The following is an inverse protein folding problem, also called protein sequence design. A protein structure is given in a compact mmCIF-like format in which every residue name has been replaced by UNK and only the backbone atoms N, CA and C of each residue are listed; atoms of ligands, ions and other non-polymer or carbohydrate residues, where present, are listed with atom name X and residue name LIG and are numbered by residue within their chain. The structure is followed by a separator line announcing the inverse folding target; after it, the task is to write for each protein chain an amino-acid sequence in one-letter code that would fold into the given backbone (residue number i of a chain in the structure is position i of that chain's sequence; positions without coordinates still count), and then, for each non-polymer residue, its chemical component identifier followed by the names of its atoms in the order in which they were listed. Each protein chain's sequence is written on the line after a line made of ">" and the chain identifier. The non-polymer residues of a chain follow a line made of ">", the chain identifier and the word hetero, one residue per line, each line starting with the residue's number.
data_IF_054842388210
#
_entry.id   IF_054842388210
#
_cell.length_a   1.000
_cell.length_b   1.000
_cell.length_c   1.000
_cell.angle_alpha   90.00
_cell.angle_beta   90.00
_cell.angle_gamma   90.00
#
_symmetry.space_group_name_H-M   'P 1'
#
loop_
_entity.id
_entity.type
_entity.pdbx_description
1 polymer ?
#
# COMPACT_ATOMS: atom_id res chain seq x y z
N UNK A 1 -2.37 -14.90 -15.68
CA UNK A 1 -1.77 -16.88 -15.45
C UNK A 1 -0.29 -16.42 -16.18
N UNK A 2 -0.34 -16.11 -17.88
CA UNK A 2 0.84 -15.89 -18.60
C UNK A 2 1.80 -15.39 -17.90
N UNK A 3 1.96 -14.01 -17.28
CA UNK A 3 2.80 -13.14 -16.26
C UNK A 3 3.42 -13.90 -14.98
N UNK A 4 2.89 -14.54 -14.25
CA UNK A 4 2.75 -14.94 -12.98
C UNK A 4 3.80 -16.22 -13.39
N UNK A 5 3.37 -17.04 -13.97
CA UNK A 5 3.94 -18.21 -15.11
C UNK A 5 5.55 -17.78 -15.46
N UNK A 6 5.95 -16.78 -16.00
CA UNK A 6 6.88 -16.45 -16.42
C UNK A 6 7.67 -15.86 -15.58
N UNK A 7 7.28 -14.88 -14.51
CA UNK A 7 8.00 -14.76 -13.16
C UNK A 7 8.21 -15.91 -12.56
N UNK A 8 7.22 -16.87 -11.59
CA UNK A 8 6.91 -17.44 -10.83
C UNK A 8 7.03 -19.17 -11.15
N UNK A 9 6.88 -19.48 -12.37
CA UNK A 9 7.17 -20.68 -12.86
C UNK A 9 8.23 -21.58 -12.41
N UNK A 10 8.15 -22.83 -12.58
CA UNK A 10 9.34 -23.99 -12.57
C UNK A 10 10.16 -23.29 -13.33
N UNK A 11 10.06 -22.64 -14.98
CA UNK A 11 11.19 -22.39 -15.51
C UNK A 11 11.05 -20.63 -15.36
N UNK A 12 10.93 -19.86 -14.83
CA UNK A 12 10.28 -18.62 -14.56
C UNK A 12 11.90 -17.94 -14.52
N UNK A 13 11.86 -16.95 -14.25
CA UNK A 13 13.54 -15.77 -13.90
C UNK A 13 13.76 -15.44 -12.56
N UNK A 14 12.38 -16.02 -11.96
CA UNK A 14 12.72 -15.97 -10.35
C UNK A 14 11.86 -17.35 -9.53
N UNK A 15 12.47 -18.43 -9.59
CA UNK A 15 12.35 -20.06 -9.59
C UNK A 15 12.28 -20.11 -7.94
N UNK A 16 12.02 -18.91 -7.49
CA UNK A 16 11.36 -18.99 -5.71
C UNK A 16 10.07 -19.62 -5.23
N UNK A 17 10.49 -21.35 -5.29
CA UNK A 17 9.05 -22.03 -5.24
C UNK A 17 8.11 -21.86 -3.94
N UNK A 18 8.77 -21.02 -3.35
CA UNK A 18 8.16 -20.72 -1.94
C UNK A 18 6.87 -19.81 -1.74
N UNK A 19 7.07 -18.44 -3.22
CA UNK A 19 6.14 -17.51 -3.75
C UNK A 19 5.13 -18.63 -4.54
N UNK A 20 5.48 -19.82 -5.25
CA UNK A 20 4.25 -20.08 -6.50
C UNK A 20 3.38 -20.87 -5.70
N UNK A 21 4.11 -21.57 -3.92
CA UNK A 21 3.14 -21.61 -3.04
C UNK A 21 2.19 -20.63 -2.35
N UNK A 22 2.70 -19.59 -2.59
CA UNK A 22 1.42 -18.83 -1.87
C UNK A 22 0.85 -18.53 -1.88
N UNK A 23 0.23 -18.78 -3.94
CA UNK A 23 -0.43 -18.10 -4.55
C UNK A 23 -1.64 -19.58 -4.82
N UNK A 24 -1.12 -20.99 -3.61
CA UNK A 24 -2.14 -21.84 -3.73
C UNK A 24 -3.09 -21.98 -2.45
N UNK A 25 -3.09 -21.48 -1.77
CA UNK A 25 -3.50 -21.55 -0.19
C UNK A 25 -4.56 -19.78 -0.25
N UNK A 26 -5.51 -20.25 -0.19
CA UNK A 26 -6.28 -18.94 0.20
C UNK A 26 -5.96 -17.50 1.17
N UNK A 27 -5.50 -17.77 2.17
CA UNK A 27 -4.54 -17.31 3.19
C UNK A 27 -3.21 -16.74 2.51
N UNK A 28 -2.57 -17.38 1.94
CA UNK A 28 -0.73 -17.00 1.41
C UNK A 28 -1.68 -16.23 0.60
N UNK A 29 -2.13 -16.11 -0.57
CA UNK A 29 -2.42 -15.16 -1.52
C UNK A 29 -3.08 -14.30 -0.99
N UNK A 30 -3.75 -13.93 0.00
CA UNK A 30 -4.15 -12.48 0.85
C UNK A 30 -2.73 -11.95 1.33
N UNK A 31 -2.25 -12.76 1.93
CA UNK A 31 -0.66 -12.40 2.25
C UNK A 31 0.12 -11.96 1.34
N UNK A 32 0.41 -12.65 0.20
CA UNK A 32 1.13 -11.89 -0.77
C UNK A 32 0.09 -11.01 -1.73
N UNK A 33 -0.76 -10.79 -1.64
CA UNK A 33 -1.44 -9.05 -2.25
C UNK A 33 -1.27 -8.04 -1.47
N UNK A 34 -1.27 -8.32 0.22
CA UNK A 34 -0.66 -7.28 0.63
C UNK A 34 0.45 -6.50 1.19
N UNK A 35 1.27 -7.56 1.10
CA UNK A 35 2.89 -7.45 1.04
C UNK A 35 3.42 -6.37 -0.57
N UNK A 36 2.48 -6.98 -1.75
CA UNK A 36 2.42 -6.32 -3.05
C UNK A 36 2.13 -5.14 -2.86
N UNK A 37 1.41 -4.92 -2.38
CA UNK A 37 0.57 -3.56 -2.10
C UNK A 37 1.37 -2.70 -1.62
N UNK A 38 1.59 -2.95 -0.13
CA UNK A 38 3.04 -2.55 0.78
C UNK A 38 3.92 -1.69 0.12
N UNK A 39 4.61 -2.78 -0.47
CA UNK A 39 5.79 -2.71 -1.16
C UNK A 39 5.60 -1.72 -2.39
N UNK A 40 4.26 -1.66 -3.06
CA UNK A 40 4.15 -0.99 -4.23
C UNK A 40 3.88 0.81 -4.31
N UNK A 41 3.31 0.61 -2.99
CA UNK A 41 2.95 2.54 -1.94
C UNK A 41 3.58 2.43 -1.02
N UNK A 42 4.11 1.77 -0.52
CA UNK A 42 5.19 2.50 0.57
C UNK A 42 6.10 3.63 -0.03
N UNK A 43 7.17 3.81 -1.25
CA UNK A 43 7.59 4.97 -1.83
C UNK A 43 7.05 5.90 -1.77
N UNK A 44 5.49 5.56 -2.46
CA UNK A 44 4.84 6.93 -2.72
C UNK A 44 4.69 7.65 -1.77
N UNK A 45 3.94 6.89 -0.99
CA UNK A 45 3.59 7.26 0.56
C UNK A 45 4.14 8.02 1.27
N UNK A 46 5.86 7.54 1.44
CA UNK A 46 6.89 8.30 1.81
C UNK A 46 7.34 9.84 1.41
N UNK A 47 7.28 9.83 0.07
CA UNK A 47 7.16 11.02 -0.22
C UNK A 47 6.87 11.96 -0.06
N UNK A 48 4.95 12.00 0.65
CA UNK A 48 4.08 12.67 0.77
C UNK A 48 4.44 13.17 2.30
N UNK A 49 4.77 12.22 3.46
CA UNK A 49 5.10 12.06 4.26
C UNK A 49 6.59 13.12 4.71
N UNK A 50 7.59 12.58 3.31
CA UNK A 50 8.87 13.66 3.96
C UNK A 50 8.61 15.50 3.34
N UNK A 51 7.55 14.94 2.33
CA UNK A 51 7.13 16.60 1.80
C UNK A 51 6.47 17.40 2.87
N UNK A 52 5.52 16.83 3.85
CA UNK A 52 4.36 17.26 5.15
C UNK A 52 5.77 17.70 6.16
N UNK A 53 6.70 16.64 6.32
CA UNK A 53 7.99 17.00 7.62
C UNK A 53 8.42 18.61 7.02
N UNK A 54 8.86 18.29 5.83
CA UNK A 54 10.02 19.83 5.45
C UNK A 54 8.79 20.44 5.17
N UNK A 55 7.25 20.90 5.17
CA UNK A 55 6.96 21.90 5.49
C UNK A 55 6.80 22.49 7.00
N UNK A 56 7.25 21.84 7.63
CA UNK A 56 7.57 22.01 8.85
C UNK A 56 8.28 23.25 9.49
N UNK A 57 8.17 24.72 9.50
CA UNK A 57 8.76 25.60 9.58
C UNK A 57 9.83 25.31 10.94
N UNK A 58 11.59 25.27 10.99
CA UNK A 58 12.47 25.31 11.77
C UNK A 58 12.27 26.05 12.77
N UNK A 59 11.64 27.27 13.24
CA UNK A 59 11.51 28.57 14.17
C UNK A 59 10.52 28.07 15.28
N UNK A 60 9.91 26.95 14.88
CA UNK A 60 8.44 26.00 15.89
C UNK A 60 10.05 25.32 16.64
N UNK A 61 10.60 24.22 16.37
CA UNK A 61 11.64 23.43 17.12
C UNK A 61 12.47 24.21 17.85
N UNK A 62 12.75 25.24 17.39
CA UNK A 62 14.30 26.24 17.76
C UNK A 62 13.39 26.94 19.44
N UNK A 63 11.90 27.37 18.84
CA UNK A 63 10.89 28.12 19.99
C UNK A 63 10.79 26.88 20.77
N UNK A 64 10.12 25.92 20.60
CA UNK A 64 10.37 24.35 21.79
C UNK A 64 11.79 24.00 22.30
N UNK A 65 12.59 24.26 21.78
CA UNK A 65 14.32 24.03 22.42
C UNK A 65 14.71 25.14 23.25
N UNK A 66 14.22 26.24 23.08
CA UNK A 66 14.29 27.65 23.89
C UNK A 66 14.08 27.18 25.40
N UNK A 67 12.62 27.14 25.51
CA UNK A 67 11.22 26.35 26.11
C UNK A 67 11.82 25.04 26.69
N UNK A 68 13.10 24.18 26.14
CA UNK A 68 13.37 23.10 27.38
C UNK A 68 12.50 22.10 26.82
N UNK A 69 11.69 22.19 25.85
CA UNK A 69 11.06 20.81 25.79
C UNK A 69 11.42 20.24 24.78
N UNK A 70 11.29 18.55 25.67
CA UNK A 70 11.55 17.39 24.53
C UNK A 70 11.95 17.09 24.09
N UNK A 71 12.31 16.15 23.43
CA UNK A 71 12.35 15.17 21.34
C UNK A 71 10.68 14.40 21.58
N UNK A 72 10.23 14.14 22.60
CA UNK A 72 8.86 13.69 22.57
C UNK A 72 7.64 14.58 22.79
N UNK A 73 8.02 15.52 23.20
CA UNK A 73 6.92 16.75 23.50
C UNK A 73 7.25 17.59 22.22
N UNK A 74 8.36 17.73 21.49
CA UNK A 74 8.44 18.51 19.95
C UNK A 74 7.47 17.17 18.65
N UNK A 75 7.71 16.06 19.06
CA UNK A 75 7.07 15.35 18.38
C UNK A 75 5.45 15.31 18.60
N UNK A 76 5.27 15.40 19.64
CA UNK A 76 3.79 15.82 20.08
C UNK A 76 2.81 16.31 19.69
N UNK A 77 3.52 17.43 20.29
CA UNK A 77 2.87 19.00 19.94
C UNK A 77 3.27 19.92 19.29
N UNK A 78 4.25 18.93 18.37
CA UNK A 78 4.33 19.76 16.77
C UNK A 78 4.74 19.69 15.98
N UNK A 79 5.34 18.25 15.46
CA UNK A 79 5.63 17.53 14.79
C UNK A 79 3.96 16.86 14.00
N UNK A 80 3.33 16.10 15.15
CA UNK A 80 2.33 15.17 14.66
C UNK A 80 1.15 15.84 14.21
N UNK A 81 0.54 16.72 15.22
CA UNK A 81 -0.29 18.19 14.54
C UNK A 81 -0.33 18.88 13.37
N UNK A 82 1.25 19.02 12.73
CA UNK A 82 1.72 19.74 11.57
C UNK A 82 1.55 19.00 10.29
N UNK A 83 1.77 17.22 10.96
CA UNK A 83 1.42 16.39 9.87
C UNK A 83 0.26 15.71 9.31
N UNK A 84 -0.67 16.23 10.12
CA UNK A 84 -1.93 16.09 10.44
C UNK A 84 -3.07 16.07 8.64
N UNK A 85 -2.87 17.07 7.79
CA UNK A 85 -3.35 17.15 6.57
C UNK A 85 -2.47 16.36 5.92
N UNK A 86 -0.95 16.03 5.91
CA UNK A 86 -0.29 14.92 4.95
C UNK A 86 -0.80 13.44 5.43
N UNK A 87 -1.52 13.16 6.35
CA UNK A 87 -1.90 11.65 7.32
C UNK A 87 -3.37 11.83 6.40
N UNK A 88 -3.94 12.86 6.56
CA UNK A 88 -5.19 12.50 5.87
C UNK A 88 -5.33 12.63 4.58
N UNK A 89 -4.11 13.14 3.73
CA UNK A 89 -4.00 12.79 2.24
C UNK A 89 -4.03 11.24 1.80
N UNK A 90 -3.25 10.92 2.86
CA UNK A 90 -2.82 9.66 2.43
C UNK A 90 -3.37 8.35 2.74
N UNK A 91 -4.30 8.85 3.95
CA UNK A 91 -5.39 7.69 4.56
C UNK A 91 -6.63 7.92 3.28
N UNK A 92 -7.22 9.21 2.60
CA UNK A 92 -7.87 9.00 1.25
C UNK A 92 -7.32 8.34 0.20
N UNK A 93 -6.12 8.33 0.05
CA UNK A 93 -5.50 8.09 -1.12
C UNK A 93 -5.49 6.48 -0.90
N UNK A 94 -4.91 5.89 0.51
CA UNK A 94 -4.80 4.42 0.53
C UNK A 94 -6.32 4.05 0.62
N UNK A 95 -7.61 4.40 1.00
CA UNK A 95 -8.72 4.34 1.34
C UNK A 95 -9.34 3.69 -0.62
N UNK A 96 -8.91 4.94 -1.46
CA UNK A 96 -9.09 4.62 -2.61
C UNK A 96 -8.68 3.33 -3.46
N UNK A 97 -7.38 3.46 -3.26
CA UNK A 97 -6.63 2.46 -4.03
C UNK A 97 -7.01 1.05 -3.17
N UNK A 98 -7.50 0.81 -1.96
CA UNK A 98 -7.40 -0.09 -1.19
C UNK A 98 -9.10 -1.06 -2.12
N UNK A 99 -10.02 0.00 -2.73
CA UNK A 99 -11.44 -0.46 -3.94
C UNK A 99 -10.82 -0.61 -5.31
N UNK A 100 -9.60 -0.52 -5.65
CA UNK A 100 -9.11 -0.32 -6.61
C UNK A 100 -7.51 -1.32 -7.20
N UNK A 101 -7.50 -2.04 -6.21
CA UNK A 101 -6.67 -2.92 -6.24
C UNK A 101 -7.04 -3.99 -7.37
N UNK A 102 -6.96 -4.04 -8.54
CA UNK A 102 -7.56 -4.95 -9.56
C UNK A 102 -6.15 -5.46 -10.17
N UNK A 103 -5.08 -4.82 -10.76
CA UNK A 103 -3.97 -4.73 -11.26
C UNK A 103 -3.04 -5.90 -10.64
N UNK A 104 -2.99 -6.02 -8.71
CA UNK A 104 -2.16 -6.88 -8.36
C UNK A 104 -2.89 -8.27 -7.89
N UNK A 105 -4.41 -7.65 -8.05
CA UNK A 105 -5.10 -9.22 -8.21
C UNK A 105 -5.43 -9.87 -9.73
N UNK A 106 -5.36 -9.40 -10.28
CA UNK A 106 -5.49 -9.91 -11.85
C UNK A 106 -3.61 -10.17 -12.10
N UNK A 107 -2.75 -9.82 -11.73
CA UNK A 107 -1.51 -10.21 -11.54
C UNK A 107 -1.24 -11.42 -10.78
N UNK A 108 -1.57 -11.73 -9.32
CA UNK A 108 -0.92 -12.83 -8.51
C UNK A 108 -2.62 -13.97 -8.38
N UNK A 109 -3.55 -13.88 -8.84
CA UNK A 109 -4.73 -14.93 -8.85
C UNK A 109 -5.87 -14.91 -8.95
N UNK A 110 -5.76 -13.54 -10.51
CA UNK A 110 -6.63 -14.03 -10.94
C UNK A 110 -8.23 -13.77 -10.35
N UNK A 111 -8.65 -13.48 -9.42
CA UNK A 111 -9.66 -13.73 -8.30
C UNK A 111 -9.93 -14.97 -7.67
N UNK A 112 -9.01 -15.66 -7.96
CA UNK A 112 -9.05 -17.47 -7.33
C UNK A 112 -8.99 -17.12 -5.49
N UNK A 113 -9.09 -17.97 -5.02
CA UNK A 113 -8.56 -18.37 -3.52
C UNK A 113 -9.44 -17.62 -2.73
N UNK A 114 -10.58 -17.07 -3.35
CA UNK A 114 -11.30 -15.68 -2.42
C UNK A 114 -10.54 -14.21 -2.57
N UNK A 115 -9.86 -14.49 -3.49
CA UNK A 115 -9.79 -12.79 -3.68
C UNK A 115 -10.29 -11.98 -4.05
N UNK A 116 -11.21 -12.71 -4.97
CA UNK A 116 -12.30 -11.84 -5.86
C UNK A 116 -12.43 -10.61 -5.37
N UNK A 117 -12.27 -9.29 -6.11
CA UNK A 117 -12.62 -7.59 -5.59
C UNK A 117 -13.93 -7.30 -6.77
N UNK A 118 -14.10 -6.05 -6.18
CA UNK A 118 -15.99 -5.65 -6.67
C UNK A 118 -15.44 -5.36 -8.28
N UNK A 119 -14.46 -4.68 -8.29
CA UNK A 119 -13.72 -4.32 -9.83
C UNK A 119 -13.84 -5.28 -10.76
N UNK A 120 -13.24 -6.76 -9.82
CA UNK A 120 -13.30 -7.90 -11.11
C UNK A 120 -14.57 -8.54 -11.27
N UNK A 121 -15.00 -8.24 -10.27
CA UNK A 121 -17.02 -8.74 -10.21
C UNK A 121 -17.76 -7.71 -10.94
N UNK A 122 -17.30 -6.77 -11.28
CA UNK A 122 -17.99 -5.35 -12.61
C UNK A 122 -17.77 -6.03 -13.86
N UNK A 123 -16.28 -6.37 -14.01
CA UNK A 123 -15.59 -6.81 -15.20
C UNK A 123 -15.83 -8.25 -16.10
N UNK A 124 -16.29 -8.72 -15.33
CA UNK A 124 -17.12 -10.24 -15.66
C UNK A 124 -18.38 -10.53 -15.31
N UNK A 125 -18.89 -9.47 -15.20
CA UNK A 125 -20.60 -9.55 -14.99
C UNK A 125 -20.75 -9.55 -16.52
N UNK A 126 -21.62 -10.22 -17.29
CA UNK A 126 -22.30 -10.04 -18.51
C UNK A 126 -22.55 -8.21 -18.73
N UNK A 127 -22.86 -8.15 -19.78
CA UNK A 127 -23.24 -6.75 -20.34
C UNK A 127 -24.87 -6.81 -20.37
N UNK A 128 -25.32 -7.86 -20.24
CA UNK A 128 -26.89 -8.33 -20.24
C UNK A 128 -27.35 -8.34 -19.63
N UNK A 129 -26.83 -8.25 -18.31
CA UNK A 129 -27.79 -8.36 -17.12
C UNK A 129 -27.55 -7.17 -15.80
N UNK A 130 -27.07 -5.28 -17.08
CA UNK A 130 -27.03 -4.81 -16.03
C UNK A 130 -28.48 -3.68 -17.25
#
# INVERSE_FOLDING_TARGET
>A
MIFSQLLFGKDGVLPIEALTYMTQNNTKAIFALLLLTMWQWAGYMMLIYVNGLNNIPNELYEAAEIDGATAIQRFRYITLPMLMPSVTIVLFLLLANCFKLLDQNVALTEGAFSTRMLAMQIMNTPKDAL
#
